data_IF_004676010850
#
_entry.id   IF_004676010850
#
_cell.length_a   1.000
_cell.length_b   1.000
_cell.length_c   1.000
_cell.angle_alpha   90.00
_cell.angle_beta   90.00
_cell.angle_gamma   90.00
#
_symmetry.space_group_name_H-M   'P 1'
#
loop_
_entity.id
_entity.type
_entity.pdbx_description
1 polymer ?
#
# COMPACT_ATOMS: atom_id res chain seq x y z
N UNK A 1 33.58 -11.06 8.02
CA UNK A 1 32.97 -10.06 7.48
C UNK A 1 31.89 -10.67 6.05
N UNK A 2 30.66 -11.36 6.56
CA UNK A 2 29.88 -12.08 5.62
C UNK A 2 28.95 -11.54 5.18
N UNK A 3 29.27 -11.90 3.39
CA UNK A 3 28.83 -11.23 2.07
C UNK A 3 27.00 -10.99 2.14
N UNK A 4 26.87 -9.74 1.26
CA UNK A 4 25.78 -9.24 1.24
C UNK A 4 25.02 -10.34 0.49
N UNK A 5 24.61 -11.17 0.68
CA UNK A 5 23.53 -11.95 -0.33
C UNK A 5 22.41 -10.98 -0.76
N UNK A 6 23.01 -10.64 -1.41
CA UNK A 6 21.47 -9.76 -2.08
C UNK A 6 20.50 -10.84 -2.72
N UNK A 7 19.40 -10.40 -2.23
CA UNK A 7 17.63 -11.23 -2.10
C UNK A 7 17.55 -11.73 -3.36
N UNK A 8 18.70 -13.01 -3.41
CA UNK A 8 18.66 -14.18 -4.91
C UNK A 8 16.93 -15.07 -4.76
N UNK A 9 15.89 -14.89 -5.09
CA UNK A 9 15.15 -16.12 -5.13
C UNK A 9 15.87 -17.14 -6.01
N UNK A 10 16.95 -17.86 -5.52
CA UNK A 10 16.87 -19.07 -6.49
C UNK A 10 15.41 -19.68 -5.72
N UNK A 11 14.53 -19.95 -6.68
CA UNK A 11 13.28 -21.31 -6.79
C UNK A 11 14.48 -22.39 -6.57
N UNK A 12 14.92 -22.53 -5.05
CA UNK A 12 14.96 -24.32 -4.83
C UNK A 12 14.02 -24.55 -4.64
N UNK A 13 13.51 -25.56 -5.02
CA UNK A 13 12.49 -25.44 -4.05
C UNK A 13 11.92 -26.66 -2.83
N UNK A 14 13.03 -26.24 -2.02
CA UNK A 14 13.17 -26.19 -0.42
C UNK A 14 13.20 -25.16 0.92
N UNK A 15 13.13 -23.60 0.19
CA UNK A 15 13.15 -22.76 0.95
C UNK A 15 11.48 -22.23 0.61
N UNK A 16 11.20 -22.62 2.09
CA UNK A 16 9.77 -21.44 1.64
C UNK A 16 9.75 -20.11 2.29
N UNK A 17 8.84 -19.45 1.49
CA UNK A 17 8.99 -17.95 1.99
C UNK A 17 8.06 -17.85 3.10
N UNK A 18 7.92 -17.19 4.35
CA UNK A 18 6.89 -16.86 4.68
C UNK A 18 6.94 -15.12 4.66
N UNK A 19 5.57 -15.02 4.80
CA UNK A 19 5.11 -13.62 5.63
C UNK A 19 5.23 -13.31 7.01
N UNK A 20 6.16 -13.30 7.60
CA UNK A 20 6.22 -12.95 9.01
C UNK A 20 5.52 -11.69 9.54
N UNK A 21 5.20 -10.90 9.15
CA UNK A 21 4.25 -9.51 9.48
C UNK A 21 4.22 -8.31 8.67
N UNK A 22 3.15 -7.44 8.61
CA UNK A 22 3.00 -6.80 7.33
C UNK A 22 2.77 -5.41 8.38
N UNK A 23 3.16 -4.23 7.54
CA UNK A 23 2.88 -3.46 8.43
C UNK A 23 2.51 -1.79 7.31
N UNK A 24 1.65 -0.80 7.57
CA UNK A 24 1.45 0.26 6.60
C UNK A 24 0.58 1.30 6.61
N UNK A 25 0.50 2.63 6.60
CA UNK A 25 -0.69 3.51 6.51
C UNK A 25 -0.90 3.68 4.98
N UNK A 26 -2.40 3.58 5.22
CA UNK A 26 -3.42 2.93 4.26
C UNK A 26 -4.32 4.33 4.15
N UNK A 27 -4.92 4.71 2.70
CA UNK A 27 -6.13 5.58 3.05
C UNK A 27 -7.08 5.77 3.52
N UNK A 28 -7.43 6.45 4.31
CA UNK A 28 -7.90 6.77 5.37
C UNK A 28 -7.99 5.73 6.75
N UNK A 29 -7.06 5.22 6.90
CA UNK A 29 -6.49 4.14 7.83
C UNK A 29 -5.08 4.71 8.01
N UNK A 30 -4.93 4.88 9.62
CA UNK A 30 -3.80 4.84 10.62
C UNK A 30 -2.65 3.95 10.56
N UNK A 31 -3.93 2.77 10.51
CA UNK A 31 -2.88 1.61 11.28
C UNK A 31 -3.59 0.43 10.56
N UNK A 32 -3.20 -0.85 10.97
CA UNK A 32 -3.63 -2.26 10.34
C UNK A 32 -5.21 -2.45 10.71
N UNK A 33 -5.28 -2.13 12.28
CA UNK A 33 -6.92 -2.31 12.79
C UNK A 33 -7.95 -1.21 12.28
N UNK A 34 -7.50 0.04 11.82
CA UNK A 34 -8.71 0.64 10.62
C UNK A 34 -8.53 0.58 9.62
N UNK A 35 -7.31 -0.40 8.91
CA UNK A 35 -7.59 -0.80 7.48
C UNK A 35 -8.45 -2.06 7.32
N UNK A 36 -8.26 -2.51 8.14
CA UNK A 36 -9.39 -4.13 8.18
C UNK A 36 -10.40 -3.68 8.49
N UNK A 37 -10.44 -2.77 9.63
CA UNK A 37 -12.26 -2.48 9.68
C UNK A 37 -12.94 -1.99 8.53
N UNK A 38 -12.17 -1.14 8.06
CA UNK A 38 -12.81 -0.17 6.53
C UNK A 38 -12.87 -1.44 5.15
N UNK A 39 -12.17 -2.31 5.39
CA UNK A 39 -12.23 -3.31 4.13
C UNK A 39 -13.40 -4.51 4.25
N UNK A 40 -13.40 -5.10 5.77
CA UNK A 40 -14.28 -5.42 5.84
C UNK A 40 -16.44 -4.78 6.04
N UNK A 41 -16.47 -3.58 6.00
CA UNK A 41 -17.37 -2.75 5.71
C UNK A 41 -17.71 -2.12 4.28
N UNK A 42 -16.80 -2.64 3.76
CA UNK A 42 -16.65 -2.28 2.30
C UNK A 42 -16.75 -0.29 2.04
N UNK A 43 -15.95 0.09 3.05
CA UNK A 43 -16.20 1.47 2.66
C UNK A 43 -15.06 1.40 1.56
N UNK A 44 -15.31 2.89 1.24
CA UNK A 44 -14.50 3.43 -0.05
C UNK A 44 -13.67 4.09 0.54
N UNK A 45 -12.17 3.58 0.24
CA UNK A 45 -11.31 4.77 0.89
C UNK A 45 -10.53 5.56 -0.37
N UNK A 46 -11.22 5.69 -1.38
CA UNK A 46 -10.40 6.14 -2.55
C UNK A 46 -11.43 7.64 -2.20
N UNK A 47 -10.27 9.14 -2.11
CA UNK A 47 -11.26 10.13 -2.22
C UNK A 47 -10.95 10.78 -3.64
N UNK A 48 -11.94 11.61 -3.90
CA UNK A 48 -11.69 12.50 -5.27
C UNK A 48 -10.65 13.86 -5.11
N UNK A 49 -11.12 14.12 -3.82
CA UNK A 49 -10.30 15.36 -3.17
C UNK A 49 -8.64 14.98 -2.55
N UNK A 50 -8.00 14.21 -3.49
CA UNK A 50 -6.39 13.79 -3.25
C UNK A 50 -5.56 14.53 -2.30
N UNK A 51 -5.93 16.21 -2.45
CA UNK A 51 -5.29 17.53 -1.85
C UNK A 51 -3.70 17.48 -2.32
N UNK A 52 -3.24 16.80 -3.40
CA UNK A 52 -1.95 17.10 -3.58
C UNK A 52 -2.13 18.45 -5.15
N UNK A 53 -2.97 18.07 -5.61
CA UNK A 53 -3.07 19.31 -6.90
C UNK A 53 -4.28 19.86 -6.57
N UNK A 54 -4.56 21.32 -6.61
CA UNK A 54 -6.12 21.88 -6.99
C UNK A 54 -6.74 21.31 -8.08
N UNK A 55 -7.26 20.88 -8.12
CA UNK A 55 -8.65 20.35 -9.17
C UNK A 55 -9.10 21.82 -10.22
N UNK A 56 -8.44 22.57 -10.84
CA UNK A 56 -9.33 23.49 -10.85
C UNK A 56 -9.94 23.16 -12.35
N UNK A 57 -11.07 23.18 -12.10
CA UNK A 57 -11.83 23.05 -13.35
C UNK A 57 -12.09 24.46 -13.78
N UNK A 58 -10.79 24.65 -14.30
CA UNK A 58 -10.80 25.48 -15.86
C UNK A 58 -11.70 24.90 -16.61
N UNK A 59 -12.84 24.68 -16.99
CA UNK A 59 -13.56 24.78 -17.95
C UNK A 59 -13.70 25.83 -19.01
N UNK A 60 -12.72 26.45 -19.45
CA UNK A 60 -12.61 27.59 -20.73
C UNK A 60 -11.09 27.62 -20.92
N UNK A 61 -10.84 27.89 -22.62
CA UNK A 61 -9.64 27.49 -22.75
C UNK A 61 -9.07 26.90 -23.29
N UNK A 62 -9.11 26.13 -24.55
CA UNK A 62 -8.55 26.35 -25.52
C UNK A 62 -9.63 26.43 -27.06
#
# INVERSE_FOLDING_TARGET
MDDKKACKLRNNSGEEIVISGIAGRFPNSDNMHQFRKNLFNKVDLVREDHGRWKIVLNVYVC
#
